data_IF_027541569677
#
_entry.id   IF_027541569677
#
_cell.length_a   1.000
_cell.length_b   1.000
_cell.length_c   1.000
_cell.angle_alpha   90.00
_cell.angle_beta   90.00
_cell.angle_gamma   90.00
#
_symmetry.space_group_name_H-M   'P 1'
#
loop_
_entity.id
_entity.type
_entity.pdbx_description
1 polymer ?
#
# COMPACT_ATOMS: atom_id res chain seq x y z
N UNK A 1 -10.76 -57.03 -34.27
CA UNK A 1 -11.51 -56.59 -33.53
C UNK A 1 -10.40 -55.37 -33.26
N UNK A 2 -10.37 -54.19 -33.75
CA UNK A 2 -9.72 -53.19 -33.16
C UNK A 2 -11.14 -51.99 -33.48
N UNK A 3 -10.94 -52.07 -31.56
CA UNK A 3 -12.01 -50.55 -30.98
C UNK A 3 -11.78 -49.54 -31.56
N UNK A 4 -12.10 -48.78 -31.95
CA UNK A 4 -12.14 -47.32 -32.68
C UNK A 4 -12.86 -46.60 -31.34
N UNK A 5 -11.98 -45.66 -30.35
CA UNK A 5 -12.73 -45.35 -29.65
C UNK A 5 -12.94 -43.47 -30.15
N UNK A 6 -14.33 -43.87 -29.78
CA UNK A 6 -15.28 -42.23 -30.57
C UNK A 6 -14.65 -41.46 -29.26
N UNK A 7 -14.13 -40.74 -29.67
CA UNK A 7 -13.63 -39.35 -28.74
C UNK A 7 -14.81 -38.41 -28.76
N UNK A 8 -15.94 -38.22 -27.95
CA UNK A 8 -16.85 -37.65 -28.03
C UNK A 8 -16.91 -36.39 -28.37
N UNK A 9 -16.47 -35.55 -29.26
CA UNK A 9 -16.60 -34.10 -29.49
C UNK A 9 -17.20 -33.60 -28.32
N UNK A 10 -17.17 -33.22 -27.67
CA UNK A 10 -18.25 -31.66 -27.38
C UNK A 10 -18.28 -30.72 -28.33
N UNK A 11 -19.65 -30.50 -28.63
CA UNK A 11 -19.79 -29.58 -29.51
C UNK A 11 -20.20 -28.28 -28.89
N UNK A 12 -18.85 -27.93 -29.70
CA UNK A 12 -18.64 -26.39 -29.13
C UNK A 12 -20.08 -25.50 -29.39
N UNK A 13 -20.37 -24.46 -28.77
CA UNK A 13 -21.80 -23.37 -28.73
C UNK A 13 -21.27 -22.84 -29.97
N UNK A 14 -22.02 -23.23 -31.02
CA UNK A 14 -21.62 -22.29 -32.24
C UNK A 14 -21.36 -21.72 -32.75
N UNK A 15 -20.10 -21.03 -32.80
CA UNK A 15 -19.56 -19.35 -33.24
C UNK A 15 -20.31 -18.97 -34.82
N UNK A 16 -21.40 -18.84 -34.74
CA UNK A 16 -22.76 -18.32 -35.63
C UNK A 16 -21.29 -16.91 -35.58
N UNK A 17 -21.06 -16.93 -37.33
CA UNK A 17 -20.18 -15.41 -37.42
C UNK A 17 -21.53 -14.95 -38.67
N UNK A 18 -21.49 -13.85 -38.45
CA UNK A 18 -22.42 -13.13 -39.26
C UNK A 18 -21.69 -12.57 -40.57
N UNK A 19 -22.30 -12.46 -41.99
CA UNK A 19 -21.63 -12.56 -43.18
C UNK A 19 -20.32 -11.33 -42.87
N UNK A 20 -20.91 -10.03 -42.19
CA UNK A 20 -20.08 -8.96 -41.72
C UNK A 20 -18.63 -9.54 -41.14
N UNK A 21 -18.33 -10.46 -40.66
CA UNK A 21 -17.28 -11.29 -40.26
C UNK A 21 -16.49 -11.54 -40.88
N UNK A 22 -17.14 -12.44 -42.33
CA UNK A 22 -16.12 -12.92 -43.19
C UNK A 22 -14.83 -12.38 -43.41
N UNK A 23 -14.61 -10.77 -43.92
CA UNK A 23 -13.66 -10.22 -44.02
C UNK A 23 -12.72 -10.22 -43.18
N UNK A 24 -12.72 -10.21 -41.77
CA UNK A 24 -11.66 -9.84 -40.50
C UNK A 24 -11.38 -11.60 -40.39
N UNK A 25 -12.52 -12.92 -40.46
CA UNK A 25 -11.87 -14.14 -40.47
C UNK A 25 -11.06 -14.69 -41.60
N UNK A 26 -11.24 -13.95 -42.69
CA UNK A 26 -10.01 -14.37 -44.06
C UNK A 26 -8.94 -13.19 -43.41
N UNK A 27 -8.42 -12.11 -42.94
CA UNK A 27 -7.52 -11.33 -42.67
C UNK A 27 -6.88 -12.50 -41.02
N UNK A 28 -7.70 -12.69 -40.47
CA UNK A 28 -6.97 -13.98 -39.29
C UNK A 28 -6.47 -15.20 -39.80
N UNK A 29 -7.13 -15.68 -40.45
CA UNK A 29 -6.82 -17.00 -41.62
C UNK A 29 -5.50 -16.84 -42.44
N UNK A 30 -5.43 -15.61 -42.77
CA UNK A 30 -4.17 -15.21 -43.53
C UNK A 30 -2.98 -14.90 -42.37
N UNK A 31 -3.19 -14.04 -41.09
CA UNK A 31 -2.36 -13.81 -40.66
C UNK A 31 -2.75 -14.09 -38.60
N UNK A 32 -2.45 -15.63 -38.32
CA UNK A 32 -3.11 -15.66 -37.36
C UNK A 32 -2.28 -15.20 -35.84
N UNK A 33 -0.87 -14.96 -36.20
CA UNK A 33 -0.07 -14.57 -35.16
C UNK A 33 -0.40 -13.02 -35.34
N UNK A 34 -0.89 -12.00 -35.60
CA UNK A 34 -0.64 -10.62 -35.57
C UNK A 34 -1.87 -9.98 -34.85
N UNK A 35 -1.29 -9.67 -33.95
CA UNK A 35 -1.94 -9.20 -32.94
C UNK A 35 -2.50 -7.74 -33.69
N UNK A 36 -2.24 -6.96 -34.49
CA UNK A 36 -3.45 -6.01 -35.20
C UNK A 36 -4.03 -6.29 -35.54
N UNK A 37 -4.24 -7.89 -36.79
CA UNK A 37 -5.37 -8.00 -37.27
C UNK A 37 -7.19 -8.50 -36.28
N UNK A 38 -6.62 -9.00 -35.53
CA UNK A 38 -7.42 -9.42 -33.43
C UNK A 38 -7.73 -7.91 -32.89
N UNK A 39 -7.04 -7.18 -32.76
CA UNK A 39 -7.53 -5.82 -32.39
C UNK A 39 -8.01 -5.34 -33.76
N UNK A 40 -8.31 -5.35 -34.88
CA UNK A 40 -8.99 -4.57 -35.66
C UNK A 40 -10.16 -5.20 -35.38
N UNK A 41 -10.47 -6.61 -35.28
CA UNK A 41 -11.87 -7.08 -35.47
C UNK A 41 -12.35 -7.29 -34.15
N UNK A 42 -11.75 -7.11 -33.08
CA UNK A 42 -11.96 -6.56 -31.91
C UNK A 42 -12.98 -5.37 -31.55
N UNK A 43 -12.19 -4.12 -32.02
CA UNK A 43 -12.81 -2.51 -32.65
C UNK A 43 -14.06 -2.87 -32.90
N UNK A 44 -14.23 -3.45 -35.00
CA UNK A 44 -15.52 -3.87 -35.19
C UNK A 44 -16.67 -4.63 -34.26
N UNK A 45 -16.46 -5.34 -33.40
CA UNK A 45 -17.54 -6.21 -32.63
C UNK A 45 -17.49 -5.52 -31.42
N UNK A 46 -16.88 -4.08 -31.03
CA UNK A 46 -16.98 -3.71 -29.88
C UNK A 46 -18.76 -3.43 -29.13
N UNK A 47 -19.84 -3.20 -30.59
CA UNK A 47 -21.02 -3.30 -30.10
C UNK A 47 -22.02 -4.65 -29.78
N UNK A 48 -21.40 -5.56 -30.29
CA UNK A 48 -21.67 -7.00 -30.34
C UNK A 48 -22.39 -7.39 -28.60
N UNK A 49 -22.89 -8.50 -28.40
CA UNK A 49 -23.16 -8.86 -27.58
C UNK A 49 -21.65 -9.34 -26.54
N UNK A 50 -21.76 -9.14 -25.70
CA UNK A 50 -20.86 -9.09 -24.36
C UNK A 50 -20.41 -10.79 -24.59
N UNK A 51 -21.35 -12.00 -24.63
CA UNK A 51 -20.46 -12.93 -24.88
C UNK A 51 -19.86 -13.34 -25.93
N UNK A 52 -20.09 -12.96 -27.31
CA UNK A 52 -19.29 -13.31 -28.49
C UNK A 52 -18.07 -12.41 -28.67
N UNK A 53 -17.99 -11.19 -28.21
CA UNK A 53 -16.82 -10.31 -27.83
C UNK A 53 -15.81 -10.95 -26.44
N UNK A 54 -16.07 -11.86 -25.79
CA UNK A 54 -15.39 -12.56 -24.76
C UNK A 54 -15.05 -13.92 -25.42
N UNK A 55 -15.65 -14.89 -26.30
CA UNK A 55 -14.92 -16.08 -27.27
C UNK A 55 -14.06 -15.41 -27.75
N UNK A 56 -14.26 -14.36 -28.58
CA UNK A 56 -13.20 -14.03 -29.54
C UNK A 56 -11.97 -13.45 -28.80
N UNK A 57 -11.55 -12.98 -27.96
CA UNK A 57 -10.49 -13.10 -26.58
C UNK A 57 -9.79 -13.92 -26.77
N UNK A 58 -10.70 -14.85 -26.16
CA UNK A 58 -10.65 -16.08 -25.51
C UNK A 58 -10.02 -16.60 -27.08
N UNK A 59 -10.48 -16.92 -28.32
CA UNK A 59 -9.81 -17.69 -29.70
C UNK A 59 -8.08 -16.35 -29.74
N UNK A 60 -8.59 -15.42 -29.82
CA UNK A 60 -7.07 -14.46 -29.61
C UNK A 60 -6.46 -15.25 -28.58
N UNK A 61 -6.32 -15.32 -27.36
CA UNK A 61 -5.51 -15.55 -26.40
C UNK A 61 -5.30 -16.81 -26.62
N UNK A 62 -6.12 -18.05 -27.29
CA UNK A 62 -5.48 -19.44 -27.29
C UNK A 62 -4.19 -19.38 -28.30
N UNK A 63 -4.23 -17.98 -29.63
CA UNK A 63 -3.13 -18.30 -30.20
C UNK A 63 -1.96 -17.25 -29.64
N UNK A 64 -2.53 -16.12 -28.83
CA UNK A 64 -1.46 -15.42 -28.48
C UNK A 64 -1.25 -15.47 -26.93
N UNK A 65 -0.93 -16.05 -26.20
CA UNK A 65 -1.15 -16.10 -24.64
C UNK A 65 -0.30 -15.21 -23.96
N UNK A 66 0.94 -14.40 -24.87
CA UNK A 66 1.76 -13.53 -24.36
C UNK A 66 1.46 -12.27 -24.95
N UNK A 67 0.33 -12.20 -25.54
CA UNK A 67 0.32 -10.44 -25.96
C UNK A 67 -0.24 -9.44 -24.72
N UNK A 68 -0.02 -8.77 -24.46
CA UNK A 68 -0.04 -7.57 -22.87
C UNK A 68 -1.18 -7.26 -23.63
N UNK A 69 -1.41 -6.08 -24.71
CA UNK A 69 -2.63 -5.56 -25.41
C UNK A 69 -3.73 -6.10 -25.65
N UNK A 70 -3.72 -7.49 -25.77
CA UNK A 70 -4.78 -8.66 -25.67
C UNK A 70 -5.38 -8.37 -24.22
N UNK A 71 -4.85 -8.68 -23.83
CA UNK A 71 -5.05 -9.24 -22.32
C UNK A 71 -5.29 -8.37 -21.55
N UNK A 72 -4.91 -6.88 -21.60
CA UNK A 72 -4.96 -5.98 -20.88
C UNK A 72 -6.67 -5.16 -21.55
N UNK A 73 -6.91 -5.34 -22.55
CA UNK A 73 -8.08 -4.68 -23.19
C UNK A 73 -9.38 -5.59 -22.66
N UNK A 74 -8.73 -7.52 -22.60
CA UNK A 74 -9.77 -8.51 -22.58
C UNK A 74 -10.39 -7.87 -20.65
N UNK A 75 -9.13 -7.58 -19.91
CA UNK A 75 -9.48 -7.64 -18.77
C UNK A 75 -10.29 -6.66 -18.39
N UNK A 76 -10.47 -5.48 -19.15
CA UNK A 76 -10.85 -4.08 -18.78
C UNK A 76 -12.03 -4.36 -19.65
N UNK A 77 -12.45 -4.80 -20.18
CA UNK A 77 -13.85 -5.72 -21.23
C UNK A 77 -14.44 -6.30 -20.11
N UNK A 78 -14.14 -7.37 -19.56
CA UNK A 78 -14.64 -8.31 -18.59
C UNK A 78 -15.21 -7.22 -17.21
N UNK A 79 -13.81 -6.20 -16.53
CA UNK A 79 -14.48 -5.23 -15.62
C UNK A 79 -15.82 -4.81 -15.88
N UNK A 80 -15.64 -4.22 -16.98
CA UNK A 80 -16.75 -2.93 -17.03
C UNK A 80 -18.02 -3.92 -17.56
N UNK A 81 -17.84 -5.09 -17.70
CA UNK A 81 -19.24 -5.84 -17.60
C UNK A 81 -19.91 -6.30 -16.53
N UNK A 82 -18.72 -6.36 -15.41
CA UNK A 82 -19.09 -6.92 -14.32
C UNK A 82 -19.60 -5.53 -13.16
N UNK A 83 -18.92 -4.47 -13.42
CA UNK A 83 -19.41 -3.21 -12.79
C UNK A 83 -20.70 -2.61 -12.25
N UNK A 84 -21.60 -3.09 -13.05
CA UNK A 84 -23.48 -3.28 -12.91
C UNK A 84 -24.22 -3.99 -11.89
N UNK A 85 -23.14 -5.59 -11.59
CA UNK A 85 -23.79 -6.45 -11.15
C UNK A 85 -23.32 -7.02 -9.46
N UNK A 86 -24.09 -7.14 -8.90
CA UNK A 86 -23.84 -7.63 -7.11
C UNK A 86 -21.98 -8.83 -7.12
N UNK A 87 -21.18 -7.75 -6.11
CA UNK A 87 -20.40 -8.71 -5.48
C UNK A 87 -20.28 -9.94 -5.72
N UNK A 88 -21.09 -10.79 -4.93
CA UNK A 88 -21.51 -12.08 -4.72
C UNK A 88 -21.71 -12.82 -6.33
N UNK A 89 -22.19 -11.83 -7.00
CA UNK A 89 -22.56 -12.62 -8.39
C UNK A 89 -21.33 -13.50 -8.94
N UNK A 90 -21.25 -15.17 -9.03
CA UNK A 90 -20.36 -15.71 -10.20
C UNK A 90 -19.70 -15.08 -11.34
N UNK A 91 -20.02 -14.19 -12.03
CA UNK A 91 -19.52 -13.65 -12.87
C UNK A 91 -18.42 -12.89 -12.13
N UNK A 92 -17.98 -12.76 -10.96
CA UNK A 92 -16.95 -11.83 -10.23
C UNK A 92 -15.98 -13.00 -10.22
N UNK A 93 -16.04 -14.30 -9.76
CA UNK A 93 -15.08 -15.15 -9.43
C UNK A 93 -14.67 -15.54 -10.79
N UNK A 94 -15.55 -15.45 -12.24
CA UNK A 94 -14.91 -15.50 -13.91
C UNK A 94 -13.62 -14.44 -14.03
N UNK A 95 -14.22 -13.16 -13.36
CA UNK A 95 -13.11 -12.20 -13.87
C UNK A 95 -11.63 -12.41 -12.95
N UNK A 96 -11.88 -13.09 -11.66
CA UNK A 96 -10.97 -13.26 -10.93
C UNK A 96 -9.87 -14.58 -11.33
N UNK A 97 -10.83 -15.34 -11.88
CA UNK A 97 -10.00 -16.61 -12.85
C UNK A 97 -9.18 -16.36 -14.21
N UNK A 98 -10.10 -15.17 -14.75
CA UNK A 98 -9.30 -14.60 -16.07
C UNK A 98 -7.98 -13.59 -15.43
N UNK A 99 -8.32 -13.48 -14.88
CA UNK A 99 -7.10 -12.47 -14.17
C UNK A 99 -6.02 -13.68 -13.65
N UNK A 100 -6.35 -14.68 -13.11
CA UNK A 100 -5.10 -15.51 -12.81
C UNK A 100 -5.02 -16.11 -13.55
N UNK A 101 -5.64 -17.01 -14.76
CA UNK A 101 -4.83 -16.89 -16.16
C UNK A 101 -3.70 -16.25 -16.66
N UNK A 102 -4.15 -15.02 -16.58
CA UNK A 102 -3.14 -13.38 -17.34
C UNK A 102 -1.52 -13.82 -16.79
N UNK A 103 -2.21 -13.82 -15.36
CA UNK A 103 -0.70 -14.24 -14.66
C UNK A 103 0.36 -15.22 -15.02
N UNK A 104 -0.06 -16.25 -15.13
CA UNK A 104 0.50 -17.43 -15.70
C UNK A 104 1.60 -17.43 -16.32
N UNK A 105 0.65 -16.37 -17.69
CA UNK A 105 1.92 -15.76 -18.66
C UNK A 105 2.74 -14.62 -18.58
N UNK A 106 2.20 -13.28 -17.85
CA UNK A 106 2.51 -12.04 -17.89
C UNK A 106 2.83 -11.78 -15.98
N UNK A 107 3.25 -12.58 -15.02
CA UNK A 107 3.19 -12.36 -13.86
C UNK A 107 4.27 -10.77 -13.71
N UNK A 108 5.35 -10.28 -14.52
CA UNK A 108 6.58 -9.13 -14.39
C UNK A 108 5.69 -8.17 -14.85
N UNK A 109 4.28 -8.08 -15.44
CA UNK A 109 3.80 -6.54 -16.00
C UNK A 109 2.83 -6.15 -14.32
N UNK A 110 3.17 -4.94 -14.17
CA UNK A 110 3.23 -3.96 -12.60
C UNK A 110 1.25 -3.85 -12.72
N UNK A 111 1.06 -3.10 -14.24
CA UNK A 111 -0.05 -2.80 -14.40
C UNK A 111 -1.38 -3.74 -14.20
N UNK A 112 -1.11 -5.01 -14.56
CA UNK A 112 -2.01 -5.77 -14.57
C UNK A 112 -2.56 -6.15 -13.06
N UNK A 113 -1.03 -6.02 -12.32
CA UNK A 113 -1.48 -6.51 -10.97
C UNK A 113 -1.74 -5.41 -10.04
N UNK A 114 -1.78 -3.75 -10.47
CA UNK A 114 -2.16 -2.92 -9.59
C UNK A 114 -3.67 -2.99 -10.23
N UNK A 115 -4.49 -3.21 -11.33
CA UNK A 115 -5.91 -3.33 -11.89
C UNK A 115 -6.33 -4.52 -10.90
N UNK A 116 -5.20 -5.52 -10.96
CA UNK A 116 -6.23 -6.71 -10.14
C UNK A 116 -6.72 -6.72 -8.80
N UNK A 117 -5.74 -5.53 -8.04
CA UNK A 117 -5.45 -5.21 -6.42
C UNK A 117 -6.80 -4.15 -6.36
N UNK A 118 -6.48 -3.48 -7.19
CA UNK A 118 -8.07 -2.53 -7.42
C UNK A 118 -9.23 -3.30 -7.62
N UNK A 119 -9.26 -4.40 -8.20
CA UNK A 119 -10.74 -5.20 -8.58
C UNK A 119 -10.75 -5.83 -7.01
N UNK A 120 -10.10 -6.33 -6.64
CA UNK A 120 -10.25 -7.02 -5.70
C UNK A 120 -10.80 -6.37 -4.07
N UNK A 121 -9.88 -5.28 -3.78
CA UNK A 121 -10.37 -4.04 -3.00
C UNK A 121 -11.97 -3.67 -3.25
N UNK A 122 -12.11 -3.41 -4.34
CA UNK A 122 -13.88 -3.21 -4.75
C UNK A 122 -14.81 -4.24 -4.25
N UNK A 123 -14.03 -5.50 -3.97
CA UNK A 123 -14.68 -6.73 -3.87
C UNK A 123 -15.13 -6.86 -2.18
N UNK A 124 -14.11 -6.27 -1.37
CA UNK A 124 -14.04 -6.23 0.03
C UNK A 124 -13.44 -7.92 0.73
N UNK A 125 -12.92 -8.68 -0.31
CA UNK A 125 -11.89 -9.71 0.21
C UNK A 125 -10.47 -10.27 0.79
N UNK A 126 -10.18 -9.18 2.34
CA UNK A 126 -9.48 -8.80 2.72
C UNK A 126 -8.28 -10.09 2.75
N UNK A 127 -8.85 -10.97 3.21
CA UNK A 127 -7.85 -12.24 2.73
C UNK A 127 -7.04 -12.24 1.38
N UNK A 128 -7.69 -12.47 1.01
CA UNK A 128 -7.25 -12.56 -0.66
C UNK A 128 -6.69 -11.46 -1.05
N UNK A 129 -7.02 -10.42 -0.89
CA UNK A 129 -6.26 -8.78 -1.06
C UNK A 129 -5.05 -9.09 -0.85
N UNK A 130 -4.92 -9.57 0.83
CA UNK A 130 -3.85 -9.54 0.81
C UNK A 130 -2.51 -10.47 0.36
N UNK A 131 -3.17 -11.46 0.13
CA UNK A 131 -2.36 -12.57 -0.45
C UNK A 131 -1.61 -12.60 -2.02
N UNK A 132 -2.39 -11.82 -2.33
CA UNK A 132 -2.79 -11.36 -3.87
C UNK A 132 -1.72 -10.09 -3.91
N UNK A 133 -1.43 -9.32 -3.07
CA UNK A 133 -0.75 -7.99 -2.75
C UNK A 133 0.92 -8.81 -2.73
N UNK A 134 0.33 -9.83 -1.54
CA UNK A 134 2.20 -10.79 -1.43
C UNK A 134 2.63 -11.36 -2.43
N UNK A 135 1.71 -11.79 -3.65
CA UNK A 135 2.59 -12.49 -4.37
C UNK A 135 2.71 -11.55 -5.45
N UNK A 136 2.58 -10.34 -5.64
CA UNK A 136 2.45 -9.43 -6.39
C UNK A 136 3.93 -9.06 -6.23
N UNK A 137 3.94 -8.73 -4.79
CA UNK A 137 5.69 -8.21 -4.33
C UNK A 137 6.55 -9.26 -4.53
N UNK A 138 6.28 -10.90 -4.65
CA UNK A 138 6.95 -11.65 -5.17
C UNK A 138 7.53 -11.67 -6.98
N UNK A 139 6.50 -11.66 -7.64
CA UNK A 139 6.38 -11.38 -8.77
C UNK A 139 7.17 -10.69 -9.33
N UNK A 140 7.44 -9.19 -9.00
CA UNK A 140 7.62 -8.30 -9.26
C UNK A 140 9.56 -7.77 -9.19
N UNK A 141 10.31 -7.28 -10.22
CA UNK A 141 11.31 -6.64 -9.12
C UNK A 141 11.04 -5.69 -8.27
N UNK A 142 11.96 -5.42 -7.95
CA UNK A 142 12.16 -4.10 -6.62
C UNK A 142 12.05 -2.60 -7.21
N UNK A 143 12.38 -2.55 -8.55
CA UNK A 143 12.29 -1.22 -9.08
C UNK A 143 10.58 -0.65 -9.21
N UNK A 144 9.92 -1.76 -9.41
CA UNK A 144 7.91 -1.44 -9.58
C UNK A 144 7.64 -1.23 -8.43
N UNK A 145 8.17 -2.01 -6.89
CA UNK A 145 7.93 -1.90 -6.08
C UNK A 145 6.76 -0.25 -5.64
N UNK A 146 7.92 0.16 -5.58
CA UNK A 146 7.00 1.64 -5.83
C UNK A 146 5.92 2.21 -6.44
N UNK A 147 5.38 1.28 -7.13
CA UNK A 147 3.48 1.59 -7.54
C UNK A 147 2.63 0.93 -7.07
N UNK A 148 2.87 -0.18 -6.40
CA UNK A 148 2.52 -0.91 -5.90
C UNK A 148 1.89 -0.43 -4.18
N UNK A 149 2.87 -0.09 -3.96
CA UNK A 149 2.78 0.25 -1.80
C UNK A 149 2.05 1.28 -1.91
N UNK A 150 1.52 2.83 -3.04
CA UNK A 150 0.62 3.46 -2.52
C UNK A 150 -0.64 2.46 -2.51
N UNK A 151 -0.68 1.49 -3.23
CA UNK A 151 -2.00 1.07 -3.27
C UNK A 151 -2.37 -0.02 -1.71
N UNK A 152 -1.34 -0.51 -1.35
CA UNK A 152 -1.12 -1.62 -0.65
C UNK A 152 -0.96 -0.81 0.90
N UNK A 153 -0.83 0.48 0.69
CA UNK A 153 -0.61 1.35 2.18
C UNK A 153 -2.02 1.77 2.56
N UNK A 154 -2.85 2.54 0.97
CA UNK A 154 -4.30 2.58 0.81
C UNK A 154 -5.61 2.12 1.59
N UNK A 155 -5.17 0.37 0.89
CA UNK A 155 -5.98 -0.44 1.42
C UNK A 155 -5.84 -1.14 2.84
N UNK A 156 -4.20 -1.03 3.46
CA UNK A 156 -4.17 -0.82 4.92
C UNK A 156 -4.88 0.13 5.84
N UNK A 157 -4.59 1.46 5.14
CA UNK A 157 -5.71 1.98 5.89
C UNK A 157 -6.94 1.94 5.93
N UNK A 158 -7.54 1.49 5.17
CA UNK A 158 -9.07 1.74 4.99
C UNK A 158 -9.70 0.11 5.57
N UNK A 159 -8.38 -0.48 6.82
CA UNK A 159 -8.92 -1.95 7.15
C UNK A 159 -8.69 -1.82 8.23
N UNK A 160 -9.19 -1.78 10.03
CA UNK A 160 -8.44 -2.05 10.69
C UNK A 160 -8.43 -3.21 11.51
N UNK A 161 -6.86 -3.64 11.04
CA UNK A 161 -5.80 -5.17 11.22
C UNK A 161 -4.75 -4.45 11.49
N UNK A 162 -4.77 -3.94 12.61
CA UNK A 162 -3.49 -3.11 13.31
C UNK A 162 -2.12 -3.69 13.17
N UNK A 163 -1.93 -5.36 13.13
CA UNK A 163 -1.36 -6.22 13.54
C UNK A 163 -0.40 -6.09 11.69
N UNK A 164 -1.51 -6.28 10.93
CA UNK A 164 -1.08 -6.88 9.31
C UNK A 164 -0.16 -5.59 8.79
N UNK A 165 -1.20 -4.21 9.37
CA UNK A 165 -0.61 -3.27 8.81
C UNK A 165 0.60 -2.66 9.46
N UNK A 166 1.43 -2.71 10.26
CA UNK A 166 2.48 -2.77 10.82
C UNK A 166 3.21 -3.52 10.43
N UNK A 167 3.10 -5.43 10.04
CA UNK A 167 3.66 -5.82 9.26
C UNK A 167 4.22 -5.11 7.67
N UNK A 168 3.41 -4.75 7.60
CA UNK A 168 3.14 -4.62 5.76
C UNK A 168 4.24 -3.35 5.74
N UNK A 169 3.79 -2.46 6.98
CA UNK A 169 4.79 -1.02 7.08
C UNK A 169 6.45 -1.30 7.49
N UNK A 170 6.77 -2.26 8.16
CA UNK A 170 8.12 -2.69 8.35
C UNK A 170 8.61 -3.82 7.42
N UNK A 171 7.80 -3.71 6.78
CA UNK A 171 8.35 -4.57 5.26
C UNK A 171 8.54 -3.36 4.23
N UNK A 172 7.87 -2.51 4.21
CA UNK A 172 8.14 -1.35 3.32
C UNK A 172 9.17 -0.29 3.71
N UNK A 173 9.58 -0.31 5.14
CA UNK A 173 10.33 0.44 5.66
C UNK A 173 11.91 -0.65 4.88
N UNK A 174 12.13 -1.85 5.04
CA UNK A 174 13.29 -2.18 4.39
C UNK A 174 13.55 -1.72 3.26
N UNK A 175 12.78 -0.86 2.15
CA UNK A 175 12.96 -0.80 0.81
C UNK A 175 13.19 0.65 0.76
N UNK A 176 12.47 1.24 1.50
CA UNK A 176 12.96 2.87 1.31
C UNK A 176 12.43 3.53 2.98
N UNK A 177 13.36 3.59 3.31
CA UNK A 177 13.93 4.27 4.63
C UNK A 177 13.37 5.72 4.68
N UNK A 178 13.07 6.13 3.53
CA UNK A 178 12.99 7.39 3.73
C UNK A 178 11.26 8.61 3.44
N UNK A 179 10.55 6.65 3.30
CA UNK A 179 9.16 6.82 3.66
C UNK A 179 8.38 6.59 5.43
N UNK A 180 9.68 6.83 6.27
CA UNK A 180 9.36 6.45 7.84
C UNK A 180 7.96 7.35 8.47
N UNK A 181 8.45 8.89 8.17
CA UNK A 181 7.14 9.87 8.67
C UNK A 181 5.88 9.22 8.24
N UNK A 182 5.70 8.36 6.97
CA UNK A 182 3.92 8.17 6.80
C UNK A 182 3.63 6.49 7.32
N UNK A 183 4.79 5.54 7.81
CA UNK A 183 4.63 5.49 9.28
C UNK A 183 4.25 5.60 10.35
N UNK A 184 5.22 6.70 11.02
CA UNK A 184 4.81 7.04 12.23
C UNK A 184 3.31 7.80 12.17
N UNK A 185 2.84 8.38 11.16
CA UNK A 185 1.78 9.27 11.38
C UNK A 185 0.34 7.99 11.04
N UNK A 186 0.33 6.81 10.32
CA UNK A 186 -0.16 5.92 10.50
C UNK A 186 -0.15 5.12 12.03
N UNK A 187 0.91 5.16 12.81
CA UNK A 187 1.09 4.58 14.23
C UNK A 187 0.76 5.29 14.91
N UNK A 188 0.67 7.07 14.63
CA UNK A 188 -0.09 7.69 15.72
C UNK A 188 -1.75 7.95 15.25
N UNK A 189 -2.09 7.61 14.17
CA UNK A 189 -3.60 7.40 13.95
C UNK A 189 -4.30 5.86 14.47
N UNK A 190 -3.55 5.10 14.54
CA UNK A 190 -3.67 4.12 14.70
C UNK A 190 -3.47 3.33 16.82
N UNK A 191 -3.06 4.55 17.53
CA UNK A 191 -2.97 4.84 18.91
C UNK A 191 -1.82 3.57 19.63
N UNK A 192 -1.04 3.24 18.65
CA UNK A 192 0.55 2.52 18.37
C UNK A 192 1.46 3.18 19.33
N UNK A 193 1.64 3.96 20.05
CA UNK A 193 2.31 5.01 20.28
C UNK A 193 3.83 4.93 20.86
N UNK A 194 4.23 3.54 21.28
CA UNK A 194 5.73 2.91 22.27
C UNK A 194 6.05 2.71 20.71
N UNK A 195 5.87 2.08 19.71
CA UNK A 195 6.19 1.83 18.04
C UNK A 195 6.63 2.76 17.46
N UNK A 196 5.49 3.73 17.61
CA UNK A 196 5.73 5.41 17.13
C UNK A 196 7.08 5.63 17.64
N UNK A 197 7.41 6.30 18.58
CA UNK A 197 8.68 6.54 19.38
C UNK A 197 9.56 5.85 19.43
N UNK A 198 9.60 4.60 19.35
CA UNK A 198 10.84 3.56 18.60
C UNK A 198 11.66 3.93 17.22
N UNK A 199 9.84 4.27 16.04
CA UNK A 199 10.93 4.67 15.17
C UNK A 199 11.00 5.85 14.98
N UNK A 200 10.05 6.52 15.71
CA UNK A 200 10.90 8.14 15.45
C UNK A 200 12.02 8.23 16.14
N UNK A 201 12.48 7.92 17.54
CA UNK A 201 14.06 7.94 17.82
C UNK A 201 15.00 7.52 17.12
N UNK A 202 14.07 6.04 15.93
CA UNK A 202 15.82 5.49 15.27
C UNK A 202 15.52 6.59 13.92
N UNK A 203 14.67 6.99 13.79
CA UNK A 203 14.72 8.32 12.60
C UNK A 203 16.04 9.09 12.79
N UNK A 204 15.46 9.79 13.89
CA UNK A 204 15.76 11.16 14.31
C UNK A 204 17.95 10.59 14.87
N UNK A 205 18.07 9.55 15.42
CA UNK A 205 19.27 9.14 15.52
C UNK A 205 20.13 9.03 13.95
N UNK A 206 19.10 8.73 12.33
CA UNK A 206 20.29 8.49 11.72
C UNK A 206 20.26 10.00 11.42
N UNK A 207 21.70 10.22 11.00
CA UNK A 207 22.10 11.71 10.53
C UNK A 207 21.96 11.96 9.26
N UNK A 208 22.01 10.72 8.44
CA UNK A 208 21.49 10.82 6.77
C UNK A 208 20.10 11.14 6.93
N UNK A 209 19.29 11.11 7.73
CA UNK A 209 17.70 10.88 7.30
C UNK A 209 17.59 12.07 6.69
N UNK A 210 16.71 11.99 5.46
CA UNK A 210 16.53 12.72 4.28
C UNK A 210 14.69 12.89 4.63
N UNK A 211 14.00 13.89 5.11
CA UNK A 211 12.73 14.14 5.50
C UNK A 211 12.04 14.20 3.66
N UNK A 212 10.81 13.06 3.22
CA UNK A 212 10.07 13.29 2.08
C UNK A 212 9.17 14.61 2.37
N UNK A 213 8.85 14.85 3.46
CA UNK A 213 8.06 16.27 4.03
C UNK A 213 8.93 17.25 3.75
N UNK A 214 10.05 16.91 3.87
CA UNK A 214 10.99 18.46 3.96
C UNK A 214 11.35 18.94 5.57
N UNK A 215 10.87 18.17 6.02
CA UNK A 215 11.26 18.20 7.70
C UNK A 215 12.41 18.78 7.87
N UNK A 216 13.05 19.38 9.04
CA UNK A 216 13.85 19.06 9.62
C UNK A 216 14.51 18.57 10.75
N UNK A 217 15.50 17.47 11.00
CA UNK A 217 15.72 16.58 11.85
C UNK A 217 15.71 17.77 13.19
N UNK A 218 15.48 18.67 13.60
CA UNK A 218 14.89 19.29 14.93
C UNK A 218 13.36 18.87 15.18
N UNK A 219 13.01 19.28 13.57
CA UNK A 219 11.29 19.68 14.00
C UNK A 219 10.62 17.89 14.05
N UNK A 220 11.65 17.30 13.46
CA UNK A 220 11.09 15.57 13.63
C UNK A 220 11.60 14.71 15.47
N UNK A 221 12.30 15.68 15.94
CA UNK A 221 12.85 15.84 17.40
C UNK A 221 12.26 16.05 18.12
N UNK A 222 11.30 17.18 17.59
CA UNK A 222 10.37 18.15 18.69
C UNK A 222 8.90 17.34 18.59
N UNK A 223 8.98 16.69 17.65
CA UNK A 223 7.49 16.10 17.49
C UNK A 223 7.58 14.60 18.20
N UNK A 224 8.92 14.18 18.74
CA UNK A 224 9.00 12.65 18.94
C UNK A 224 9.27 12.82 21.31
N UNK A 225 9.77 14.63 21.03
CA UNK A 225 9.47 15.12 22.48
C UNK A 225 7.94 15.14 22.95
N UNK A 226 6.96 16.26 22.02
CA UNK A 226 5.98 16.01 21.87
C UNK A 226 5.07 14.78 22.28
N UNK A 227 5.07 13.91 21.40
CA UNK A 227 4.36 12.53 21.61
C UNK A 227 4.87 11.71 22.72
N UNK A 228 5.96 11.87 23.60
CA UNK A 228 6.51 11.39 24.88
C UNK A 228 5.88 11.83 26.07
N UNK A 229 5.79 13.24 26.07
CA UNK A 229 5.29 14.42 27.20
C UNK A 229 4.05 14.08 26.75
N UNK A 230 2.99 14.09 26.07
CA UNK A 230 1.13 13.87 26.02
C UNK A 230 1.53 12.90 26.70
N UNK A 231 1.85 11.51 26.47
CA UNK A 231 1.35 10.21 26.68
C UNK A 231 2.67 9.59 27.57
N UNK A 232 2.71 9.64 28.62
CA UNK A 232 3.65 9.33 29.70
C UNK A 232 3.48 7.43 29.61
N UNK A 233 2.12 7.54 30.04
CA UNK A 233 1.58 5.81 30.54
C UNK A 233 1.87 4.91 29.28
N UNK A 234 1.52 5.20 28.04
CA UNK A 234 1.64 4.62 27.24
C UNK A 234 3.60 4.07 26.75
N UNK A 235 4.46 5.24 26.73
CA UNK A 235 5.19 5.02 26.22
C UNK A 235 6.46 4.04 27.28
N UNK A 236 6.23 3.12 27.97
CA UNK A 236 7.41 2.32 28.60
C UNK A 236 8.76 1.90 28.14
N UNK A 237 8.88 1.78 26.79
CA UNK A 237 10.00 1.31 25.49
C UNK A 237 11.41 2.01 25.86
N UNK A 238 11.16 3.09 26.10
CA UNK A 238 11.94 4.40 26.13
C UNK A 238 12.52 4.98 27.34
N UNK A 239 13.72 5.35 27.11
CA UNK A 239 14.53 5.93 28.22
C UNK A 239 14.55 7.66 27.93
N UNK A 240 13.01 8.06 28.27
CA UNK A 240 12.97 9.33 27.94
C UNK A 240 13.64 10.48 28.39
N UNK A 241 14.30 10.67 29.57
CA UNK A 241 15.63 11.21 30.27
C UNK A 241 16.66 11.12 29.32
N UNK A 242 17.20 10.29 29.15
CA UNK A 242 17.91 10.12 28.14
C UNK A 242 18.21 10.53 26.55
N UNK A 243 16.99 10.66 25.87
CA UNK A 243 16.40 11.00 24.89
C UNK A 243 16.21 12.18 25.37
N UNK A 244 15.78 13.11 25.86
CA UNK A 244 15.10 14.35 26.07
C UNK A 244 16.61 15.06 26.66
N UNK A 245 17.33 14.27 26.90
CA UNK A 245 19.16 15.13 27.38
C UNK A 245 20.02 15.41 25.98
N UNK A 246 19.74 13.76 25.72
CA UNK A 246 20.60 14.22 24.27
C UNK A 246 19.93 14.91 22.88
N UNK A 247 18.69 15.51 23.03
CA UNK A 247 18.10 16.46 22.76
C UNK A 247 18.67 18.23 22.91
N UNK A 248 18.53 17.88 24.20
CA UNK A 248 19.00 19.09 25.17
C UNK A 248 20.88 19.57 24.36
N UNK A 249 21.63 18.49 24.28
CA UNK A 249 22.75 18.49 23.52
C UNK A 249 23.51 18.79 22.30
N UNK A 250 22.03 19.02 21.35
CA UNK A 250 22.50 18.35 20.13
C UNK A 250 21.93 19.77 20.06
N UNK A 251 20.54 20.58 20.25
CA UNK A 251 20.00 21.49 19.83
C UNK A 251 19.67 22.50 20.86
N UNK A 252 20.97 23.16 20.66
CA UNK A 252 20.88 24.81 21.15
C UNK A 252 20.19 25.57 21.33
N UNK A 253 19.43 26.01 20.45
CA UNK A 253 18.85 26.75 19.85
C UNK A 253 16.82 27.07 20.70
N UNK A 254 16.77 26.32 20.85
CA UNK A 254 15.52 25.95 21.34
C UNK A 254 15.19 25.46 22.77
N UNK A 255 16.23 25.30 23.80
CA UNK A 255 16.01 24.83 25.06
C UNK A 255 15.06 24.63 25.73
N UNK A 256 14.16 26.09 25.26
CA UNK A 256 13.16 26.28 26.32
C UNK A 256 12.04 25.28 25.98
N UNK A 257 11.39 25.10 24.50
CA UNK A 257 10.63 24.24 24.39
C UNK A 257 10.80 22.43 24.53
N UNK A 258 11.95 22.10 24.67
CA UNK A 258 12.51 20.90 25.20
C UNK A 258 12.33 20.79 26.90
N UNK A 259 12.78 21.50 27.63
CA UNK A 259 12.18 22.13 29.23
C UNK A 259 10.86 21.85 29.71
N UNK A 260 9.72 22.60 28.73
CA UNK A 260 8.87 22.32 29.16
C UNK A 260 7.96 20.82 28.34
N UNK A 261 8.57 20.51 27.68
CA UNK A 261 8.05 18.79 26.98
C UNK A 261 8.58 17.84 28.48
N UNK A 262 10.12 18.15 28.98
CA UNK A 262 10.17 17.47 29.89
C UNK A 262 9.88 17.70 31.50
N UNK A 263 9.08 18.89 31.42
CA UNK A 263 8.29 19.28 32.45
C UNK A 263 6.99 18.34 32.66
N UNK A 264 6.22 18.41 31.45
CA UNK A 264 5.19 17.66 31.56
C UNK A 264 5.11 16.68 31.37
N UNK A 265 6.53 16.09 31.11
CA UNK A 265 6.86 14.28 31.16
C UNK A 265 6.65 13.97 32.74
N UNK A 266 7.13 15.05 33.70
CA UNK A 266 7.65 14.00 35.16
C UNK A 266 6.27 15.00 35.49
N UNK A 267 5.45 15.91 35.32
CA UNK A 267 4.40 16.37 36.05
C UNK A 267 3.32 14.89 35.74
N UNK A 268 3.13 14.81 34.53
CA UNK A 268 1.81 14.03 34.14
C UNK A 268 2.61 11.95 34.58
N UNK A 269 3.61 11.71 34.56
CA UNK A 269 3.96 10.60 35.51
C UNK A 269 4.48 10.40 36.55
N UNK A 270 3.51 11.78 37.83
CA UNK A 270 3.90 11.56 38.97
C UNK A 270 4.98 12.07 39.72
N UNK A 271 5.99 12.48 39.38
CA UNK A 271 7.15 12.21 39.48
C UNK A 271 8.16 13.65 39.81
N UNK A 272 7.00 14.33 40.55
CA UNK A 272 7.63 15.60 41.16
C UNK A 272 8.71 16.36 41.62
N UNK A 273 9.22 15.18 42.62
CA UNK A 273 10.99 15.46 42.91
C UNK A 273 12.10 15.35 42.03
N UNK A 274 11.78 14.86 40.92
CA UNK A 274 12.66 15.18 39.72
C UNK A 274 12.81 16.42 38.94
N UNK A 275 11.52 16.42 39.08
CA UNK A 275 11.29 17.84 38.53
C UNK A 275 12.03 19.71 38.80
N UNK A 276 11.97 19.29 40.37
CA UNK A 276 12.77 20.20 41.27
C UNK A 276 14.06 20.13 40.88
N UNK A 277 14.76 18.89 41.56
CA UNK A 277 16.28 18.35 41.48
C UNK A 277 16.66 18.96 39.87
N UNK A 278 16.41 18.31 38.72
CA UNK A 278 16.68 18.86 37.51
C UNK A 278 17.24 20.65 36.81
N UNK A 279 15.87 20.97 37.42
CA UNK A 279 15.74 22.78 37.18
C UNK A 279 16.06 23.53 37.87
N UNK A 280 16.57 22.94 39.44
CA UNK A 280 16.97 23.53 40.57
C UNK A 280 18.54 23.83 40.41
N UNK A 281 19.36 22.67 40.08
CA UNK A 281 21.13 22.41 39.73
C UNK A 281 21.28 23.60 38.70
N UNK A 282 20.76 23.46 37.61
CA UNK A 282 21.42 24.71 36.66
C UNK A 282 21.27 25.85 37.00
N UNK A 283 21.85 26.87 37.68
CA UNK A 283 22.04 28.12 37.94
C UNK A 283 22.50 28.82 36.48
N UNK A 284 21.59 29.12 36.00
CA UNK A 284 22.08 30.08 34.82
C UNK A 284 21.35 29.72 33.75
N UNK A 285 19.81 29.16 33.33
CA UNK A 285 19.47 28.64 32.27
C UNK A 285 18.41 29.82 32.36
N UNK A 286 17.63 30.51 31.25
CA UNK A 286 16.96 30.87 30.91
C UNK A 286 15.23 30.25 31.71
N UNK A 287 15.40 29.32 31.79
CA UNK A 287 14.32 28.29 31.87
C UNK A 287 14.03 28.82 33.60
N UNK A 288 15.08 29.15 34.33
CA UNK A 288 14.30 29.47 35.66
C UNK A 288 13.24 30.71 35.60
N UNK A 289 13.01 31.73 34.88
CA UNK A 289 12.18 33.00 34.57
C UNK A 289 11.30 32.79 34.20
N UNK A 290 11.53 31.39 33.33
CA UNK A 290 10.19 30.79 32.30
C UNK A 290 9.35 30.05 33.58
N UNK A 291 9.66 28.94 34.21
CA UNK A 291 9.12 28.02 35.36
C UNK A 291 8.31 29.06 36.65
N UNK A 292 8.88 30.29 36.85
CA UNK A 292 8.06 30.95 38.15
C UNK A 292 7.48 31.54 37.22
N UNK A 293 6.85 31.69 36.11
CA UNK A 293 5.86 32.73 35.96
C UNK A 293 4.75 31.38 34.94
N UNK A 294 4.93 30.14 35.26
CA UNK A 294 4.07 29.82 34.33
C UNK A 294 3.59 28.53 35.77
N UNK A 295 4.02 28.48 36.80
CA UNK A 295 3.82 27.52 38.24
C UNK A 295 2.74 28.84 38.86
N UNK A 296 2.65 29.67 38.54
CA UNK A 296 1.62 30.60 39.50
C UNK A 296 0.62 30.65 38.60
N UNK A 297 0.38 30.32 37.49
CA UNK A 297 -0.87 30.54 36.44
C UNK A 297 -1.97 29.14 36.99
N UNK A 298 -1.33 27.57 37.52
CA UNK A 298 -1.99 26.47 37.82
C UNK A 298 -2.24 26.13 39.16
N UNK A 299 -1.89 27.42 40.50
CA UNK A 299 -2.11 27.27 41.48
C UNK A 299 -3.00 28.01 42.09
#
# INVERSE_FOLDING_TARGET
>A
MVVMARFSRQERPDLVFDEEDLPYEEEIMRNQFSVKCWLRYIEFKQGAPKPRLNQLYERALKLLPCSYKLWYRYLKARRSQVKHRCVTDPAYEDVNNCHERAFVFMHKMPRLWLDYCQFLMEQGRITHTRRTFDRALRALPITQHSRIWPLYLRFLRSHSLPETAVRGYRRFLKLSPESAEEYIEYLKSSDRLDEAAQRLATVVNDEHFVSKAGKSNYQLWHELCDLISQNPDKVQSLNVDAIIRGGLTRFTDQLGKLWCSLADYYIRSGHFEKVCGDTGCRAGSPAKAWYSRYMWIYV
#
